data_IF_350719661423
#
_entry.id   IF_350719661423
#
_cell.length_a   1.000
_cell.length_b   1.000
_cell.length_c   1.000
_cell.angle_alpha   90.00
_cell.angle_beta   90.00
_cell.angle_gamma   90.00
#
_symmetry.space_group_name_H-M   'P 1'
#
loop_
_entity.id
_entity.type
_entity.pdbx_description
1 polymer ?
#
# COMPACT_ATOMS: atom_id res chain seq x y z
N UNK A 1 24.18 -2.80 1.19
CA UNK A 1 23.43 -1.84 1.37
C UNK A 1 23.00 -1.32 0.38
N UNK A 2 21.31 -1.29 0.59
CA UNK A 2 20.65 -1.48 -0.79
C UNK A 2 20.67 0.74 -1.27
N UNK A 3 20.31 1.22 -0.21
CA UNK A 3 20.08 2.77 -0.53
C UNK A 3 18.90 3.31 0.82
N UNK A 4 18.55 4.41 0.06
CA UNK A 4 17.82 5.23 1.61
C UNK A 4 16.53 5.60 0.62
N UNK A 5 15.28 6.12 0.69
CA UNK A 5 14.26 6.55 -0.32
C UNK A 5 13.67 7.62 0.53
N UNK A 6 13.67 8.45 0.61
CA UNK A 6 13.22 9.76 1.10
C UNK A 6 11.79 10.12 0.28
N UNK A 7 10.68 10.48 1.22
CA UNK A 7 9.43 10.77 0.19
C UNK A 7 9.00 12.17 1.41
N UNK A 8 8.49 13.30 0.60
CA UNK A 8 8.02 14.43 1.00
C UNK A 8 6.23 13.78 1.17
N UNK A 9 6.06 13.82 2.15
CA UNK A 9 3.98 14.07 1.73
C UNK A 9 3.46 15.15 1.32
N UNK A 10 3.62 16.32 2.03
CA UNK A 10 3.14 17.55 0.95
C UNK A 10 3.42 17.51 -0.32
N UNK A 11 4.63 17.07 -0.94
CA UNK A 11 4.53 17.15 -2.65
C UNK A 11 3.78 15.61 -3.41
N UNK A 12 3.80 14.61 -2.18
CA UNK A 12 3.07 13.44 -2.38
C UNK A 12 1.22 13.61 -2.51
N UNK A 13 0.81 14.42 -1.59
CA UNK A 13 -0.14 15.15 -1.91
C UNK A 13 -0.98 15.79 -3.16
N UNK A 14 0.84 16.45 -3.18
CA UNK A 14 -0.31 17.69 -4.65
C UNK A 14 -0.31 16.25 -5.92
N UNK A 15 0.56 15.09 -5.73
CA UNK A 15 0.79 14.52 -6.98
C UNK A 15 -0.85 13.32 -7.18
N UNK A 16 -1.23 13.06 -5.94
CA UNK A 16 -2.10 12.29 -5.68
C UNK A 16 -3.19 13.16 -5.84
N UNK A 17 -3.56 14.73 -5.74
CA UNK A 17 -4.59 15.50 -6.11
C UNK A 17 -5.02 15.35 -7.78
N UNK A 18 -3.64 15.60 -8.42
CA UNK A 18 -3.15 15.61 -9.66
C UNK A 18 -3.96 14.01 -10.43
N UNK A 19 -3.81 13.28 -9.97
CA UNK A 19 -3.67 11.99 -10.44
C UNK A 19 -5.18 11.78 -10.11
N UNK A 20 -6.15 11.99 -9.31
CA UNK A 20 -6.95 11.69 -8.93
C UNK A 20 -6.99 10.17 -7.83
N UNK A 21 -5.73 9.82 -6.94
CA UNK A 21 -5.34 8.89 -6.00
C UNK A 21 -5.14 9.65 -4.70
N UNK A 22 -5.73 8.41 -3.80
CA UNK A 22 -5.40 8.91 -2.31
C UNK A 22 -3.99 9.39 -2.12
N UNK A 23 -3.84 9.96 -1.01
CA UNK A 23 -2.23 9.99 -0.59
C UNK A 23 -1.66 8.88 -0.08
N UNK A 24 -1.97 7.66 0.39
CA UNK A 24 -1.89 6.68 0.45
C UNK A 24 -1.35 5.72 -0.28
N UNK A 25 -2.05 5.99 -1.65
CA UNK A 25 -2.00 5.44 -2.86
C UNK A 25 -0.57 5.73 -3.58
N UNK A 26 -0.22 7.51 -3.44
CA UNK A 26 1.03 7.95 -3.83
C UNK A 26 1.97 6.98 -2.86
N UNK A 27 1.81 7.31 -1.77
CA UNK A 27 3.05 6.96 -0.81
C UNK A 27 3.63 5.62 -1.52
N UNK A 28 2.55 4.87 -1.78
CA UNK A 28 2.68 3.82 -1.92
C UNK A 28 3.84 3.23 -3.72
N UNK A 29 3.02 4.34 -4.80
CA UNK A 29 3.63 4.15 -5.87
C UNK A 29 4.95 4.80 -5.87
N UNK A 30 5.25 5.59 -5.20
CA UNK A 30 6.74 6.26 -4.65
C UNK A 30 7.52 5.66 -4.32
N UNK A 31 6.68 4.81 -3.06
CA UNK A 31 7.75 4.04 -2.51
C UNK A 31 8.18 2.33 -3.30
N UNK A 32 7.02 2.36 -4.30
CA UNK A 32 7.61 0.96 -4.74
C UNK A 32 8.55 1.46 -5.87
N UNK A 33 8.14 2.79 -6.46
CA UNK A 33 8.85 3.45 -7.72
C UNK A 33 10.54 3.28 -7.01
N UNK A 34 10.80 3.82 -5.65
CA UNK A 34 12.29 3.78 -5.40
C UNK A 34 12.73 3.03 -5.16
N UNK A 35 11.42 1.86 -4.71
CA UNK A 35 12.37 0.28 -4.44
C UNK A 35 13.22 0.11 -5.76
N UNK A 36 12.05 -0.16 -6.60
CA UNK A 36 12.56 -0.58 -7.65
C UNK A 36 13.67 -0.11 -8.30
N UNK A 37 14.16 1.73 -8.51
CA UNK A 37 15.14 2.37 -8.52
C UNK A 37 16.50 1.81 -7.77
N UNK A 38 16.31 1.22 -6.38
CA UNK A 38 17.24 0.94 -5.22
C UNK A 38 18.06 -1.06 -6.25
N UNK A 39 16.94 -1.31 -7.04
CA UNK A 39 16.96 -2.58 -7.48
C UNK A 39 17.25 -2.52 -8.64
N UNK A 40 17.85 -1.41 -9.35
CA UNK A 40 18.40 -1.14 -10.40
C UNK A 40 17.72 -1.33 -12.05
N UNK A 41 16.55 -1.25 -11.59
CA UNK A 41 15.02 -0.76 -12.66
C UNK A 41 15.56 0.45 -13.04
N UNK A 42 15.36 1.38 -14.18
CA UNK A 42 15.38 2.26 -14.81
C UNK A 42 14.23 2.62 -15.39
N UNK A 43 13.93 3.74 -16.21
CA UNK A 43 13.05 4.63 -16.86
C UNK A 43 13.38 4.93 -17.78
N UNK A 44 14.84 5.41 -18.32
CA UNK A 44 15.23 6.49 -19.00
C UNK A 44 15.12 6.24 -21.08
N UNK A 45 15.33 4.65 -20.92
CA UNK A 45 14.78 4.24 -22.01
C UNK A 45 13.41 3.68 -22.05
N UNK A 46 12.85 3.67 -23.43
CA UNK A 46 11.53 3.16 -23.57
C UNK A 46 11.51 1.56 -23.25
N UNK A 47 12.43 0.89 -23.43
CA UNK A 47 12.13 -0.60 -22.87
C UNK A 47 11.80 -0.62 -21.54
N UNK A 48 13.38 0.15 -20.93
CA UNK A 48 13.21 -0.45 -19.70
C UNK A 48 12.37 0.56 -18.58
N UNK A 49 11.35 1.44 -19.67
CA UNK A 49 10.38 1.97 -18.95
C UNK A 49 9.25 1.16 -19.00
N UNK A 50 9.28 0.62 -19.88
CA UNK A 50 7.97 -0.20 -20.08
C UNK A 50 7.87 -1.45 -19.03
N UNK A 51 9.57 -2.20 -19.02
CA UNK A 51 9.67 -3.27 -18.34
C UNK A 51 9.35 -2.79 -16.67
N UNK A 52 9.44 -1.39 -16.40
CA UNK A 52 9.86 -0.99 -14.84
C UNK A 52 8.37 -0.38 -14.56
N UNK A 53 7.56 -0.13 -15.40
CA UNK A 53 6.45 0.44 -15.14
C UNK A 53 5.53 -0.53 -15.03
N UNK A 54 5.19 -1.68 -15.66
CA UNK A 54 4.35 -2.84 -15.86
C UNK A 54 4.83 -3.77 -14.50
N UNK A 55 6.57 -3.82 -14.08
CA UNK A 55 6.31 -4.28 -13.01
C UNK A 55 5.58 -3.45 -11.00
N UNK A 56 6.00 -1.90 -11.37
CA UNK A 56 5.01 -1.18 -10.68
C UNK A 56 4.19 -0.79 -10.66
N UNK A 57 3.11 -1.41 -11.96
CA UNK A 57 1.67 -1.60 -11.63
C UNK A 57 1.38 -2.88 -10.65
N UNK A 58 2.14 -3.81 -11.35
CA UNK A 58 1.55 -5.28 -10.51
C UNK A 58 2.22 -4.97 -9.18
N UNK A 59 2.49 -4.93 -8.51
CA UNK A 59 3.47 -4.67 -7.07
C UNK A 59 2.56 -3.63 -6.48
N UNK A 60 1.91 -2.53 -6.97
CA UNK A 60 1.26 -1.83 -6.25
C UNK A 60 -0.22 -2.50 -6.42
N UNK A 61 -0.77 -3.08 -7.29
CA UNK A 61 -2.22 -3.72 -7.63
C UNK A 61 -1.97 -4.76 -6.22
N UNK A 62 -0.82 -5.85 -6.47
CA UNK A 62 -1.01 -6.62 -5.01
C UNK A 62 -0.75 -6.20 -3.99
N UNK A 63 -0.22 -4.69 -3.36
CA UNK A 63 -0.58 -4.23 -2.99
C UNK A 63 -1.08 -4.18 -1.85
N UNK A 64 -2.10 -2.97 -2.72
CA UNK A 64 -3.50 -3.26 -2.97
C UNK A 64 -4.52 -4.06 -2.15
N UNK A 65 -4.42 -5.00 -2.70
CA UNK A 65 -5.05 -6.35 -2.79
C UNK A 65 -4.86 -6.62 -1.57
N UNK A 66 -3.20 -6.81 -0.63
CA UNK A 66 -3.46 -6.80 0.43
C UNK A 66 -3.81 -6.64 1.70
N UNK A 67 -3.49 -4.94 1.07
CA UNK A 67 -4.26 -3.96 2.51
C UNK A 67 -5.67 -4.24 2.77
N UNK A 68 -6.42 -4.56 1.48
CA UNK A 68 -8.06 -4.65 1.66
C UNK A 68 -8.07 -5.65 1.93
N UNK A 69 -7.47 -6.90 1.85
CA UNK A 69 -7.76 -8.39 2.68
C UNK A 69 -7.14 -7.97 3.99
N UNK A 70 -5.99 -7.53 4.43
CA UNK A 70 -5.71 -6.95 6.06
C UNK A 70 -7.17 -6.57 6.79
N UNK A 71 -7.48 -5.36 6.08
CA UNK A 71 -8.44 -4.45 6.75
C UNK A 71 -9.44 -5.52 6.71
N UNK A 72 -10.32 -5.99 5.74
CA UNK A 72 -11.48 -6.78 5.91
C UNK A 72 -11.33 -8.45 7.44
N UNK A 73 -10.04 -9.05 7.50
CA UNK A 73 -9.59 -9.78 8.52
C UNK A 73 -9.53 -9.08 10.17
N UNK A 74 -9.24 -7.86 10.18
CA UNK A 74 -9.10 -6.83 11.20
C UNK A 74 -10.55 -6.70 11.66
N UNK A 75 -11.32 -6.13 10.72
CA UNK A 75 -12.86 -6.24 10.94
C UNK A 75 -13.56 -6.87 11.09
N UNK A 76 -13.40 -8.43 10.95
CA UNK A 76 -13.71 -9.60 10.91
C UNK A 76 -13.59 -10.36 12.69
N UNK A 77 -12.18 -10.08 13.01
CA UNK A 77 -11.43 -10.21 14.22
C UNK A 77 -12.18 -9.10 15.01
N UNK A 78 -12.62 -8.00 14.81
CA UNK A 78 -13.00 -7.33 16.17
C UNK A 78 -14.19 -7.32 16.64
N UNK A 79 -15.22 -7.62 15.28
CA UNK A 79 -16.57 -8.12 15.23
C UNK A 79 -16.80 -9.53 16.20
N UNK A 80 -15.65 -10.44 16.12
CA UNK A 80 -15.77 -11.31 16.83
C UNK A 80 -15.19 -11.17 18.23
N UNK A 81 -14.74 -10.55 18.69
CA UNK A 81 -13.77 -10.41 19.56
C UNK A 81 -15.07 -9.52 20.57
N UNK A 82 -16.14 -8.35 19.84
CA UNK A 82 -16.96 -8.40 20.63
C UNK A 82 -18.31 -9.08 20.78
N UNK A 83 -18.66 -10.28 19.90
CA UNK A 83 -19.31 -11.10 19.90
C UNK A 83 -18.95 -11.74 21.44
N UNK A 84 -17.55 -12.56 21.54
CA UNK A 84 -17.61 -13.41 22.27
C UNK A 84 -17.12 -12.47 24.11
N UNK A 85 -17.28 -11.39 24.00
CA UNK A 85 -17.51 -10.41 25.36
C UNK A 85 -18.94 -10.32 25.43
N UNK A 86 -20.09 -10.01 24.62
CA UNK A 86 -21.35 -10.30 24.60
C UNK A 86 -21.86 -11.74 24.81
N UNK A 87 -21.44 -12.54 24.90
CA UNK A 87 -21.70 -14.43 25.34
C UNK A 87 -21.56 -14.12 27.48
N UNK A 88 -20.07 -13.84 26.85
CA UNK A 88 -19.39 -13.90 28.79
C UNK A 88 -20.37 -12.88 29.87
N UNK A 89 -20.55 -11.80 29.05
CA UNK A 89 -21.77 -11.30 29.97
C UNK A 89 -23.03 -12.01 30.31
N UNK A 90 -23.56 -12.70 29.38
CA UNK A 90 -24.94 -13.78 29.69
C UNK A 90 -24.39 -14.79 30.69
N UNK A 91 -23.37 -15.48 30.71
CA UNK A 91 -22.97 -16.70 31.69
C UNK A 91 -23.01 -16.68 33.12
N UNK A 92 -23.01 -15.11 33.45
CA UNK A 92 -22.53 -14.62 34.81
C UNK A 92 -23.58 -14.28 35.27
N UNK A 93 -25.16 -14.33 34.67
CA UNK A 93 -26.51 -13.79 35.16
C UNK A 93 -27.23 -15.14 35.42
#
# INVERSE_FOLDING_TARGET
MLGDIVLCPEFAAEQAAAAGHSLGHELALLTIHGVLHLLGYDHGEPDEEREMFALQERLLEEWVAAQVEAYQHDRQHERDRRLLDKSRYFDES
#
